data_IF_538522380465
#
_entry.id   IF_538522380465
#
_cell.length_a   1.000
_cell.length_b   1.000
_cell.length_c   1.000
_cell.angle_alpha   90.00
_cell.angle_beta   90.00
_cell.angle_gamma   90.00
#
_symmetry.space_group_name_H-M   'P 1'
#
loop_
_entity.id
_entity.type
_entity.pdbx_description
1 polymer ?
#
# COMPACT_ATOMS: atom_id res chain seq x y z
N UNK A 1 -31.62 14.29 -51.00
CA UNK A 1 -29.93 14.09 -51.46
C UNK A 1 -29.17 15.00 -50.23
N UNK A 2 -29.18 15.04 -48.83
CA UNK A 2 -28.40 15.57 -47.67
C UNK A 2 -27.56 14.63 -46.89
N UNK A 3 -27.69 12.92 -47.22
CA UNK A 3 -27.19 12.40 -46.38
C UNK A 3 -26.12 11.74 -46.61
N UNK A 4 -25.78 12.05 -47.82
CA UNK A 4 -24.13 11.44 -48.14
C UNK A 4 -22.92 12.32 -47.62
N UNK A 5 -23.25 13.45 -47.29
CA UNK A 5 -22.56 14.80 -46.67
C UNK A 5 -22.73 14.24 -44.93
N UNK A 6 -23.56 13.59 -44.20
CA UNK A 6 -23.45 13.93 -42.79
C UNK A 6 -22.41 12.16 -43.01
N UNK A 7 -23.04 11.35 -44.24
CA UNK A 7 -22.33 10.07 -44.22
C UNK A 7 -20.51 9.88 -44.05
N UNK A 8 -20.29 10.93 -45.22
CA UNK A 8 -18.62 11.42 -45.19
C UNK A 8 -17.76 11.95 -44.02
N UNK A 9 -19.04 12.46 -43.18
CA UNK A 9 -17.98 12.95 -42.05
C UNK A 9 -18.28 12.12 -40.70
N UNK A 10 -18.91 11.18 -40.88
CA UNK A 10 -19.21 9.99 -40.12
C UNK A 10 -17.86 8.90 -39.99
N UNK A 11 -17.59 8.57 -41.52
CA UNK A 11 -16.27 7.53 -42.44
C UNK A 11 -15.46 8.51 -41.45
N UNK A 12 -15.10 9.72 -41.91
CA UNK A 12 -13.69 10.08 -41.41
C UNK A 12 -13.21 10.25 -40.10
N UNK A 13 -14.23 10.05 -39.09
CA UNK A 13 -14.23 10.56 -37.50
C UNK A 13 -13.50 8.94 -36.87
N UNK A 14 -13.81 7.67 -37.32
CA UNK A 14 -13.70 6.41 -37.28
C UNK A 14 -12.38 5.78 -37.38
N UNK A 15 -11.47 6.60 -38.12
CA UNK A 15 -10.37 6.19 -38.80
C UNK A 15 -9.65 6.97 -37.81
N UNK A 16 -9.87 7.46 -37.18
CA UNK A 16 -8.31 8.48 -36.03
C UNK A 16 -8.40 7.85 -34.37
N UNK A 17 -9.24 6.43 -34.02
CA UNK A 17 -9.16 6.02 -32.96
C UNK A 17 -8.35 4.85 -33.04
N UNK A 18 -7.32 4.89 -33.92
CA UNK A 18 -5.96 3.29 -33.57
C UNK A 18 -4.84 3.59 -33.58
N UNK A 19 -4.60 4.60 -33.37
CA UNK A 19 -3.05 5.06 -33.07
C UNK A 19 -2.59 5.42 -31.76
N UNK A 20 -2.86 4.38 -30.98
CA UNK A 20 -2.28 4.73 -29.41
C UNK A 20 -1.95 3.01 -28.96
N UNK A 21 -0.31 3.24 -28.30
CA UNK A 21 0.31 2.56 -28.47
C UNK A 21 1.18 1.20 -28.94
N UNK A 22 2.09 1.50 -29.42
CA UNK A 22 3.39 0.70 -29.40
C UNK A 22 3.80 0.05 -28.35
N UNK A 23 4.00 -0.94 -27.98
CA UNK A 23 4.33 -1.94 -27.10
C UNK A 23 5.42 -2.36 -27.92
N UNK A 24 6.89 -1.86 -27.31
CA UNK A 24 8.38 -2.68 -28.08
C UNK A 24 7.68 -4.05 -26.94
N UNK A 25 7.75 -5.45 -27.68
CA UNK A 25 7.98 -6.87 -27.18
C UNK A 25 8.84 -6.88 -26.65
N UNK A 26 9.37 -6.79 -25.33
CA UNK A 26 10.06 -7.42 -24.64
C UNK A 26 9.46 -8.53 -23.35
N UNK A 27 9.74 -10.02 -24.51
CA UNK A 27 9.71 -11.20 -23.84
C UNK A 27 10.22 -11.39 -22.57
N UNK A 28 9.44 -11.36 -21.63
CA UNK A 28 9.33 -12.29 -20.08
C UNK A 28 9.70 -13.63 -19.80
N UNK A 29 10.47 -13.58 -20.99
CA UNK A 29 11.27 -15.09 -20.67
C UNK A 29 11.89 -15.47 -19.26
N UNK A 30 11.19 -15.88 -18.64
CA UNK A 30 12.00 -16.14 -17.07
C UNK A 30 12.09 -17.86 -17.19
N UNK A 31 13.65 -17.74 -17.72
CA UNK A 31 14.65 -18.52 -17.69
C UNK A 31 15.58 -17.79 -16.77
N UNK A 32 16.06 -18.78 -15.36
CA UNK A 32 16.82 -18.29 -14.60
C UNK A 32 18.31 -18.78 -15.24
N UNK A 33 18.83 -17.31 -15.36
CA UNK A 33 20.26 -17.24 -15.25
C UNK A 33 20.71 -17.18 -13.90
N UNK A 34 21.15 -18.19 -13.91
CA UNK A 34 22.89 -17.72 -12.40
C UNK A 34 23.69 -17.26 -13.20
N UNK A 35 23.53 -16.49 -12.33
CA UNK A 35 24.73 -15.11 -12.27
C UNK A 35 25.78 -15.48 -10.68
N UNK A 36 27.49 -15.66 -11.46
CA UNK A 36 28.53 -15.89 -10.83
C UNK A 36 28.40 -14.79 -9.51
N UNK A 37 29.32 -15.32 -8.83
CA UNK A 37 29.14 -13.98 -7.76
C UNK A 37 30.44 -12.81 -7.80
N UNK A 38 29.43 -11.66 -8.19
CA UNK A 38 30.40 -10.25 -7.83
C UNK A 38 30.46 -9.48 -6.74
N UNK A 39 31.49 -9.48 -6.27
CA UNK A 39 31.62 -8.94 -5.02
C UNK A 39 31.01 -7.14 -4.45
N UNK A 40 30.08 -7.53 -4.34
CA UNK A 40 28.99 -6.39 -3.26
C UNK A 40 30.23 -5.16 -2.46
N UNK A 41 30.41 -4.61 -3.24
CA UNK A 41 31.31 -2.98 -2.34
C UNK A 41 29.95 -2.72 -1.31
N UNK A 42 30.29 -2.77 -0.03
CA UNK A 42 30.01 -2.08 0.78
C UNK A 42 29.53 -0.92 0.46
N UNK A 43 28.17 -0.39 0.83
CA UNK A 43 26.98 1.01 0.69
C UNK A 43 26.71 0.84 2.34
N UNK A 44 27.57 1.98 3.26
CA UNK A 44 27.15 2.70 4.35
C UNK A 44 26.15 2.09 4.80
N UNK A 45 26.45 1.81 5.87
CA UNK A 45 26.40 1.91 7.52
C UNK A 45 25.41 3.59 7.65
N UNK A 46 24.17 3.68 7.83
CA UNK A 46 23.58 4.47 8.44
C UNK A 46 23.06 3.29 9.95
N UNK A 47 23.74 3.51 10.41
CA UNK A 47 23.37 3.02 11.90
C UNK A 47 23.22 4.17 12.71
N UNK A 48 21.31 4.16 13.16
CA UNK A 48 20.47 4.97 13.78
C UNK A 48 19.59 4.24 14.71
N UNK A 49 19.89 3.28 15.26
CA UNK A 49 20.19 3.26 16.81
C UNK A 49 18.54 3.28 17.67
N UNK A 50 18.32 2.01 18.06
CA UNK A 50 17.36 1.36 18.70
C UNK A 50 16.03 1.46 18.61
N UNK A 51 15.93 0.28 18.10
CA UNK A 51 14.37 -0.19 18.22
C UNK A 51 14.52 -1.71 19.02
N UNK A 52 15.67 -1.93 19.97
CA UNK A 52 15.12 -2.27 21.04
C UNK A 52 14.94 -1.17 22.04
N UNK A 53 13.51 -1.20 22.32
CA UNK A 53 12.54 -1.41 23.05
C UNK A 53 12.96 -2.03 24.72
N UNK A 54 13.19 -1.92 25.49
CA UNK A 54 13.48 -2.15 27.01
C UNK A 54 13.14 -3.59 27.22
N UNK A 55 12.14 -4.28 26.23
CA UNK A 55 11.62 -5.80 26.22
C UNK A 55 11.88 -6.53 24.41
N UNK A 56 13.24 -6.88 24.24
CA UNK A 56 13.78 -7.02 22.88
C UNK A 56 13.07 -7.65 21.86
N UNK A 57 11.51 -7.20 21.40
CA UNK A 57 11.29 -7.61 20.16
C UNK A 57 11.74 -7.14 18.89
N UNK A 58 12.12 -7.79 17.34
CA UNK A 58 13.22 -6.79 16.87
C UNK A 58 11.02 -6.75 16.13
N UNK A 59 11.23 -5.63 14.92
CA UNK A 59 9.71 -5.47 14.27
C UNK A 59 9.74 -6.62 12.96
N UNK A 60 10.81 -6.78 12.24
CA UNK A 60 11.18 -8.09 11.57
C UNK A 60 12.33 -8.70 12.16
N UNK A 61 11.81 -9.98 11.80
CA UNK A 61 12.71 -11.32 12.24
C UNK A 61 12.61 -12.32 11.05
N UNK A 62 13.52 -12.82 11.79
CA UNK A 62 13.96 -14.55 10.78
C UNK A 62 13.17 -15.32 10.83
N UNK A 63 12.22 -15.91 9.76
CA UNK A 63 11.34 -16.80 9.89
C UNK A 63 11.89 -18.23 9.94
N UNK A 64 13.77 -18.43 9.51
CA UNK A 64 14.48 -19.66 9.96
C UNK A 64 14.99 -19.47 11.30
N UNK A 65 15.29 -18.94 11.96
CA UNK A 65 15.16 -18.85 13.65
C UNK A 65 16.76 -18.39 13.53
N UNK A 66 17.29 -17.73 13.09
CA UNK A 66 18.74 -17.08 12.86
C UNK A 66 18.88 -15.83 13.68
N UNK A 67 19.40 -15.79 14.58
CA UNK A 67 19.51 -14.27 15.17
C UNK A 67 19.25 -13.29 14.76
N UNK A 68 18.90 -12.36 15.65
CA UNK A 68 18.64 -10.73 15.36
C UNK A 68 17.75 -10.36 14.85
N UNK A 69 17.41 -9.44 13.66
CA UNK A 69 16.25 -8.76 13.51
C UNK A 69 16.55 -7.38 12.54
N UNK A 70 15.46 -6.97 11.99
CA UNK A 70 15.61 -5.90 11.66
C UNK A 70 14.18 -4.77 12.10
N UNK A 71 14.50 -3.13 12.20
CA UNK A 71 13.54 -2.29 12.64
C UNK A 71 12.73 -1.91 11.50
N UNK A 72 13.17 -2.72 10.06
CA UNK A 72 12.24 -2.56 8.69
C UNK A 72 12.52 -3.24 8.17
N UNK A 73 11.08 -3.47 6.72
CA UNK A 73 11.77 -4.71 6.16
C UNK A 73 13.45 -4.57 5.07
N UNK A 74 13.72 -6.39 4.87
CA UNK A 74 14.72 -6.44 4.47
C UNK A 74 15.24 -7.50 4.29
N UNK A 75 16.72 -7.84 4.31
CA UNK A 75 16.95 -9.53 3.83
C UNK A 75 17.75 -9.86 5.57
N UNK A 76 17.92 -11.02 5.74
CA UNK A 76 18.51 -11.93 7.27
C UNK A 76 19.96 -11.42 6.97
N UNK A 77 20.59 -10.37 7.35
CA UNK A 77 22.16 -10.67 7.08
C UNK A 77 22.73 -11.87 7.34
N UNK A 78 22.14 -13.16 8.41
CA UNK A 78 22.88 -14.63 8.21
C UNK A 78 22.48 -15.52 7.12
N UNK A 79 21.26 -15.52 6.76
CA UNK A 79 20.95 -16.66 5.69
C UNK A 79 20.43 -15.92 4.69
N UNK A 80 20.40 -14.52 4.06
CA UNK A 80 20.02 -13.62 2.96
C UNK A 80 18.40 -14.13 2.49
N UNK A 81 17.82 -14.71 3.41
CA UNK A 81 16.83 -14.32 3.30
C UNK A 81 15.43 -13.21 3.73
N UNK A 82 14.38 -13.24 3.29
CA UNK A 82 13.52 -11.94 3.65
C UNK A 82 12.91 -12.25 5.01
N UNK A 83 13.30 -10.81 6.03
CA UNK A 83 12.81 -11.03 7.35
C UNK A 83 11.34 -10.91 7.14
N UNK A 84 10.13 -11.66 8.28
CA UNK A 84 8.94 -11.35 8.14
C UNK A 84 8.48 -10.35 8.99
N UNK A 85 7.42 -9.81 9.00
CA UNK A 85 6.50 -8.98 10.20
C UNK A 85 6.44 -9.59 11.46
N UNK A 86 7.06 -8.91 11.78
CA UNK A 86 6.97 -9.59 13.96
C UNK A 86 5.12 -8.50 14.61
N UNK A 87 4.30 -9.39 15.07
CA UNK A 87 3.23 -8.90 15.29
C UNK A 87 3.51 -8.28 16.39
N UNK A 88 4.25 -9.13 17.43
CA UNK A 88 4.29 -8.93 18.84
C UNK A 88 5.23 -7.91 18.65
N UNK A 89 5.77 -7.06 18.02
CA UNK A 89 6.68 -5.54 18.05
C UNK A 89 5.44 -4.41 18.20
N UNK A 90 4.43 -4.52 18.01
CA UNK A 90 3.17 -3.80 18.13
C UNK A 90 2.08 -3.59 19.42
N UNK A 91 2.75 -4.97 19.64
CA UNK A 91 1.97 -5.39 21.49
C UNK A 91 2.50 -4.65 22.12
N UNK A 92 4.23 -4.72 22.37
CA UNK A 92 5.24 -4.27 23.30
C UNK A 92 4.78 -2.55 23.44
N UNK A 93 4.46 -2.18 22.35
CA UNK A 93 4.58 -0.33 22.09
C UNK A 93 3.32 0.02 23.69
N UNK A 94 2.47 -0.82 24.15
CA UNK A 94 1.39 -0.23 24.68
C UNK A 94 1.65 0.14 26.31
N UNK A 95 2.91 -0.05 26.80
CA UNK A 95 3.33 0.15 27.95
C UNK A 95 4.72 1.21 28.11
N UNK A 96 4.40 2.12 28.73
CA UNK A 96 6.02 2.68 29.22
C UNK A 96 6.74 3.78 28.36
N UNK A 97 6.76 4.96 28.37
CA UNK A 97 7.28 6.09 28.85
C UNK A 97 6.43 6.85 28.01
N UNK A 98 5.33 7.93 28.46
CA UNK A 98 5.53 8.90 28.19
C UNK A 98 4.33 10.22 29.77
N UNK A 99 5.47 10.55 30.54
CA UNK A 99 5.34 11.47 31.68
C UNK A 99 5.78 12.81 30.72
N UNK A 100 5.21 13.08 29.75
CA UNK A 100 4.79 14.64 28.86
C UNK A 100 3.50 15.52 30.15
N UNK A 101 4.03 16.39 30.56
CA UNK A 101 3.57 17.67 31.43
C UNK A 101 1.92 17.88 30.19
N UNK A 102 1.08 17.88 30.94
CA UNK A 102 -0.17 18.42 31.01
C UNK A 102 -0.38 19.65 29.71
N UNK A 103 -0.96 18.90 27.97
CA UNK A 103 -1.82 19.80 27.67
C UNK A 103 -2.80 18.77 26.93
N UNK A 104 -3.88 18.95 27.45
CA UNK A 104 -5.33 18.38 26.84
C UNK A 104 -5.00 18.14 25.26
N UNK A 105 -4.56 17.34 24.48
CA UNK A 105 -4.23 16.49 23.75
C UNK A 105 -5.68 15.38 23.95
N UNK A 106 -6.77 16.19 23.30
CA UNK A 106 -7.77 15.42 23.01
C UNK A 106 -7.85 13.88 22.20
N UNK A 107 -8.33 13.09 22.78
CA UNK A 107 -8.05 11.46 22.18
C UNK A 107 -9.23 11.96 20.73
N UNK A 108 -8.66 11.13 19.64
CA UNK A 108 -9.54 11.61 18.64
C UNK A 108 -10.59 11.17 18.59
N UNK A 109 -11.56 11.51 18.93
CA UNK A 109 -12.97 10.68 18.99
C UNK A 109 -12.90 9.66 17.62
N UNK A 110 -13.36 8.37 17.89
CA UNK A 110 -13.41 7.30 16.86
C UNK A 110 -14.16 7.72 15.74
N UNK A 111 -13.63 7.15 15.40
CA UNK A 111 -14.46 7.78 13.42
C UNK A 111 -15.35 6.95 13.62
N UNK A 112 -16.82 6.90 13.02
CA UNK A 112 -18.25 6.61 12.74
C UNK A 112 -17.85 5.66 11.49
N UNK A 113 -18.75 4.68 11.03
CA UNK A 113 -18.94 4.52 10.01
C UNK A 113 -19.30 5.32 9.16
N UNK A 114 -19.94 6.43 9.00
CA UNK A 114 -20.66 7.28 8.07
C UNK A 114 -20.90 8.84 9.48
N UNK A 115 -20.65 9.86 8.91
CA UNK A 115 -21.08 11.54 9.72
C UNK A 115 -22.59 11.39 10.16
N UNK A 116 -22.54 12.70 10.62
CA UNK A 116 -24.05 12.96 10.81
C UNK A 116 -24.78 13.15 10.08
N UNK A 117 -24.50 13.26 8.88
CA UNK A 117 -25.65 13.18 7.70
C UNK A 117 -25.79 11.93 7.10
N UNK A 118 -25.44 11.12 7.71
CA UNK A 118 -25.28 10.06 7.09
C UNK A 118 -24.31 9.15 5.72
N UNK A 119 -22.80 9.94 5.53
CA UNK A 119 -22.26 9.52 4.58
C UNK A 119 -21.45 9.35 5.63
N UNK A 120 -20.66 7.81 4.07
CA UNK A 120 -19.62 7.08 4.50
C UNK A 120 -18.27 7.51 4.14
N UNK A 121 -17.14 7.27 5.36
CA UNK A 121 -16.09 7.36 4.88
C UNK A 121 -15.64 6.85 3.93
N UNK A 122 -15.64 5.83 3.47
CA UNK A 122 -15.28 5.06 2.06
C UNK A 122 -16.49 4.34 1.55
N UNK A 123 -16.33 4.45 -0.19
CA UNK A 123 -17.90 4.84 -1.12
C UNK A 123 -17.49 3.71 -2.49
N UNK A 124 -18.43 3.39 -2.97
CA UNK A 124 -17.98 2.75 -4.04
C UNK A 124 -18.11 3.49 -5.39
N UNK A 125 -16.55 3.45 -5.94
CA UNK A 125 -16.47 4.46 -7.13
C UNK A 125 -17.48 4.06 -7.96
N UNK A 126 -17.94 2.66 -8.09
CA UNK A 126 -19.00 2.47 -9.55
C UNK A 126 -20.46 2.41 -8.84
N UNK A 127 -20.78 3.37 -7.77
CA UNK A 127 -22.29 3.66 -7.44
C UNK A 127 -22.68 2.58 -6.84
N UNK A 128 -22.24 1.60 -6.47
CA UNK A 128 -22.70 0.54 -5.58
C UNK A 128 -24.10 1.54 -4.50
N UNK A 129 -24.86 0.99 -3.64
CA UNK A 129 -25.26 1.40 -2.17
C UNK A 129 -24.14 0.74 -1.59
N UNK A 130 -24.22 1.91 -0.53
CA UNK A 130 -23.64 1.42 0.91
C UNK A 130 -22.16 1.87 0.88
N UNK A 131 -21.11 1.64 1.80
CA UNK A 131 -19.84 1.79 1.94
C UNK A 131 -19.12 1.70 3.44
N UNK A 132 -18.50 1.99 3.82
CA UNK A 132 -17.17 1.37 5.04
C UNK A 132 -16.94 2.95 5.84
N UNK A 133 -16.71 2.57 7.28
CA UNK A 133 -16.10 3.39 7.79
C UNK A 133 -14.06 3.24 7.65
N UNK A 134 -14.46 2.14 6.80
CA UNK A 134 -12.67 1.71 6.81
C UNK A 134 -12.37 1.25 5.29
N UNK A 135 -10.80 1.55 4.64
CA UNK A 135 -10.57 0.84 3.41
C UNK A 135 -11.19 -0.43 3.34
N UNK A 136 -11.41 -0.69 2.26
CA UNK A 136 -11.43 -2.34 2.20
C UNK A 136 -12.38 -2.44 0.69
N UNK A 137 -12.91 -3.26 0.09
CA UNK A 137 -13.70 -3.96 -0.85
C UNK A 137 -15.26 -3.49 -0.81
N UNK A 138 -15.66 -3.19 -1.95
CA UNK A 138 -17.33 -2.82 -2.05
C UNK A 138 -17.72 -4.27 -1.62
N UNK A 139 -18.85 -4.28 -0.71
CA UNK A 139 -19.60 -6.01 -0.88
C UNK A 139 -20.80 -6.22 -1.81
N UNK A 140 -20.83 -5.28 -2.72
CA UNK A 140 -21.84 -5.68 -3.89
C UNK A 140 -20.99 -5.71 -5.22
N UNK A 141 -19.86 -5.30 -5.26
CA UNK A 141 -19.16 -5.72 -6.42
C UNK A 141 -17.77 -6.05 -6.28
N UNK A 142 -16.83 -6.15 -5.37
CA UNK A 142 -15.46 -6.66 -4.73
C UNK A 142 -14.64 -5.97 -5.25
N UNK A 143 -15.23 -4.82 -5.82
CA UNK A 143 -14.19 -3.63 -6.23
C UNK A 143 -13.69 -2.63 -4.78
N UNK A 144 -12.21 -2.58 -4.81
CA UNK A 144 -11.91 -1.40 -3.85
C UNK A 144 -12.74 -0.16 -3.63
N UNK A 145 -13.07 -0.12 -2.24
CA UNK A 145 -13.28 1.53 -2.31
C UNK A 145 -12.46 2.94 -2.01
N UNK A 146 -13.34 3.52 -2.66
CA UNK A 146 -12.55 5.01 -2.42
C UNK A 146 -12.76 5.53 -1.04
N UNK A 147 -12.02 6.97 -0.77
CA UNK A 147 -12.07 7.59 0.14
C UNK A 147 -13.08 8.81 -0.31
N UNK A 148 -14.28 8.83 0.35
CA UNK A 148 -15.37 9.92 0.19
C UNK A 148 -14.78 11.49 0.82
N UNK A 149 -14.39 12.10 -0.03
CA UNK A 149 -14.27 13.43 0.90
C UNK A 149 -15.28 14.17 1.37
N UNK A 150 -16.62 13.99 1.22
CA UNK A 150 -17.70 14.33 1.75
C UNK A 150 -17.81 13.84 3.23
N UNK A 151 -17.31 13.01 3.20
CA UNK A 151 -17.27 12.51 4.70
C UNK A 151 -16.97 13.85 6.01
N UNK A 152 -15.52 14.37 5.69
CA UNK A 152 -15.04 15.49 6.16
C UNK A 152 -15.67 16.52 6.22
N UNK A 153 -16.57 17.07 5.64
CA UNK A 153 -17.62 17.94 5.30
C UNK A 153 -18.54 18.60 6.15
#
# INVERSE_FOLDING_TARGET
>A
MNYYKILTLLVLGAVMTFYGCKEDGKTNTNTPKQADPQPFKASNTTNNETSQSTASVYHYTCANGCEGGAAAAGNCATCGNPLAHNQAFHNNNNNTNNTQTDSPFLTPAAETSTNTSGVFHYICGQGCAGGAGAAGNCASCGNALTHNAAYHQ
#
